data_IF_179651541273
#
_entry.id   IF_179651541273
#
_cell.length_a   1.000
_cell.length_b   1.000
_cell.length_c   1.000
_cell.angle_alpha   90.00
_cell.angle_beta   90.00
_cell.angle_gamma   90.00
#
_symmetry.space_group_name_H-M   'P 1'
#
loop_
_entity.id
_entity.type
_entity.pdbx_description
1 polymer ?
#
# COMPACT_ATOMS: atom_id res chain seq x y z
N UNK A 1 -28.08 -21.16 -4.17
CA UNK A 1 -26.86 -19.63 -4.19
C UNK A 1 -25.83 -19.94 -4.46
N UNK A 2 -25.59 -20.70 -6.28
CA UNK A 2 -24.29 -20.92 -7.09
C UNK A 2 -23.58 -19.70 -7.36
N UNK A 3 -22.66 -19.39 -6.04
CA UNK A 3 -21.98 -17.98 -6.36
C UNK A 3 -20.56 -18.82 -7.43
N UNK A 4 -20.77 -18.38 -9.03
CA UNK A 4 -19.68 -19.00 -9.66
C UNK A 4 -18.12 -18.52 -9.47
N UNK A 5 -17.60 -19.62 -8.36
CA UNK A 5 -16.40 -19.06 -8.35
C UNK A 5 -15.54 -19.12 -9.81
N UNK A 6 -15.31 -17.49 -10.20
CA UNK A 6 -14.54 -17.42 -11.41
C UNK A 6 -12.89 -17.60 -11.47
N UNK A 7 -12.62 -19.22 -11.51
CA UNK A 7 -11.11 -19.63 -10.96
C UNK A 7 -10.20 -18.69 -12.24
N UNK A 8 -10.67 -18.30 -12.95
CA UNK A 8 -9.72 -17.36 -13.98
C UNK A 8 -9.51 -16.18 -13.06
N UNK A 9 -9.70 -15.78 -12.07
CA UNK A 9 -9.75 -14.52 -11.29
C UNK A 9 -9.15 -14.88 -10.07
N UNK A 10 -9.47 -16.36 -9.36
CA UNK A 10 -8.63 -16.56 -8.13
C UNK A 10 -7.37 -17.73 -8.56
N UNK A 11 -7.03 -17.69 -9.91
CA UNK A 11 -5.71 -18.69 -9.85
C UNK A 11 -4.10 -17.97 -9.54
N UNK A 12 -3.94 -16.45 -9.76
CA UNK A 12 -3.07 -16.02 -9.05
C UNK A 12 -2.98 -15.85 -7.34
N UNK A 13 -4.14 -15.84 -6.51
CA UNK A 13 -4.38 -15.57 -5.42
C UNK A 13 -4.03 -16.85 -4.95
N UNK A 14 -4.60 -18.19 -5.87
CA UNK A 14 -4.30 -19.49 -4.94
C UNK A 14 -2.65 -20.16 -5.19
N UNK A 15 -2.33 -19.69 -6.15
CA UNK A 15 -0.87 -19.70 -6.23
C UNK A 15 0.32 -19.41 -5.13
N UNK A 16 -0.17 -17.98 -4.88
CA UNK A 16 0.35 -17.32 -3.40
C UNK A 16 0.44 -17.81 -2.40
N UNK A 17 -1.23 -18.43 -2.40
CA UNK A 17 -1.69 -19.27 -0.92
C UNK A 17 -0.43 -20.94 -0.92
N UNK A 18 -0.63 -21.19 -1.94
CA UNK A 18 0.46 -22.72 -1.86
C UNK A 18 1.51 -22.13 -1.83
N UNK A 19 2.66 -21.04 -2.46
CA UNK A 19 4.03 -20.57 -2.09
C UNK A 19 3.95 -20.15 -0.80
N UNK A 20 2.73 -19.62 0.21
CA UNK A 20 2.93 -19.33 1.69
C UNK A 20 2.94 -20.64 2.14
N UNK A 21 2.03 -21.73 1.74
CA UNK A 21 2.35 -23.04 2.68
C UNK A 21 3.54 -23.57 1.88
N UNK A 22 4.36 -23.42 0.75
CA UNK A 22 5.56 -24.11 0.56
C UNK A 22 6.39 -23.00 1.07
N UNK A 23 6.77 -22.09 1.60
CA UNK A 23 7.30 -21.74 2.42
C UNK A 23 7.12 -21.51 4.24
N UNK A 24 6.50 -21.94 4.53
CA UNK A 24 6.05 -22.28 5.95
C UNK A 24 7.03 -24.00 6.20
N UNK A 25 6.10 -24.98 4.77
CA UNK A 25 6.51 -26.16 5.15
C UNK A 25 8.75 -26.49 5.00
N UNK A 26 9.25 -25.85 4.16
CA UNK A 26 10.15 -26.34 3.69
C UNK A 26 11.36 -25.21 5.11
N UNK A 27 10.44 -24.13 5.52
CA UNK A 27 11.48 -24.01 6.81
C UNK A 27 10.94 -24.96 8.14
N UNK A 28 10.26 -25.46 8.27
CA UNK A 28 9.62 -26.05 9.21
C UNK A 28 10.00 -27.48 9.27
N UNK A 29 10.98 -27.84 7.78
CA UNK A 29 11.55 -29.03 7.56
C UNK A 29 13.03 -28.55 7.17
N UNK A 30 13.55 -27.70 6.99
CA UNK A 30 15.13 -27.49 6.84
C UNK A 30 14.94 -26.25 7.25
N UNK A 31 15.46 -25.90 8.56
CA UNK A 31 15.49 -24.90 9.34
C UNK A 31 16.68 -23.64 9.03
N UNK A 32 16.87 -23.69 7.78
CA UNK A 32 17.86 -22.51 7.43
C UNK A 32 17.27 -21.41 7.52
N UNK A 33 17.68 -20.63 9.23
CA UNK A 33 17.48 -19.21 9.15
C UNK A 33 18.23 -18.38 8.25
N UNK A 34 18.00 -18.45 7.16
CA UNK A 34 18.50 -17.02 5.99
C UNK A 34 17.14 -17.60 5.09
N UNK A 35 17.33 -16.49 4.54
CA UNK A 35 15.78 -16.19 3.14
C UNK A 35 16.44 -17.36 2.20
N UNK A 36 17.35 -17.99 1.90
CA UNK A 36 16.88 -19.39 1.14
C UNK A 36 16.34 -20.44 1.54
N UNK A 37 15.77 -20.15 3.06
CA UNK A 37 14.62 -21.28 3.65
C UNK A 37 13.40 -21.05 2.97
N UNK A 38 12.60 -19.80 3.80
CA UNK A 38 11.29 -19.33 3.15
C UNK A 38 11.28 -18.66 1.96
N UNK A 39 12.34 -17.70 1.78
CA UNK A 39 12.21 -16.38 1.12
C UNK A 39 12.27 -16.59 -0.41
N UNK A 40 13.23 -17.86 -0.54
CA UNK A 40 12.87 -18.27 -1.93
C UNK A 40 11.94 -19.32 -2.82
N UNK A 41 11.32 -19.97 -1.75
CA UNK A 41 9.89 -20.36 -2.28
C UNK A 41 9.15 -19.65 -1.94
N UNK A 42 8.60 -18.60 -1.30
CA UNK A 42 7.76 -17.59 -1.52
C UNK A 42 7.87 -16.41 -2.78
N UNK A 43 9.44 -16.66 -3.15
CA UNK A 43 9.63 -15.29 -4.31
C UNK A 43 9.14 -16.77 -5.64
N UNK A 44 9.83 -17.59 -5.94
CA UNK A 44 9.50 -18.55 -6.99
C UNK A 44 7.56 -18.80 -6.65
N UNK A 45 6.56 -18.60 -5.82
CA UNK A 45 5.23 -18.88 -5.65
C UNK A 45 4.59 -17.38 -6.33
N UNK A 46 5.56 -15.85 -5.79
CA UNK A 46 5.37 -14.60 -6.54
C UNK A 46 5.53 -14.60 -8.33
N UNK A 47 6.75 -15.41 -8.62
CA UNK A 47 6.87 -15.18 -9.99
C UNK A 47 6.02 -15.90 -10.89
N UNK A 48 5.26 -16.95 -10.07
CA UNK A 48 4.32 -18.02 -10.74
C UNK A 48 3.28 -17.78 -11.10
N UNK A 49 2.98 -16.67 -9.47
CA UNK A 49 1.76 -16.04 -10.11
C UNK A 49 1.55 -14.97 -10.71
N UNK A 50 3.05 -14.09 -11.04
CA UNK A 50 2.37 -13.56 -11.96
C UNK A 50 2.69 -13.64 -13.63
N UNK A 51 3.33 -14.83 -13.96
CA UNK A 51 3.09 -15.78 -15.15
C UNK A 51 1.85 -16.03 -15.38
N UNK A 52 0.68 -16.23 -14.62
CA UNK A 52 -0.70 -17.08 -14.79
C UNK A 52 -1.21 -15.78 -14.94
N UNK A 53 -0.93 -14.77 -14.19
CA UNK A 53 -1.55 -13.50 -14.14
C UNK A 53 -1.78 -12.97 -15.81
N UNK A 54 -0.21 -13.01 -16.46
CA UNK A 54 0.02 -12.67 -17.70
C UNK A 54 -0.68 -13.50 -18.91
N UNK A 55 -0.93 -14.99 -18.06
CA UNK A 55 -1.96 -16.02 -19.02
C UNK A 55 -3.27 -16.04 -19.10
N UNK A 56 -3.44 -14.98 -18.05
CA UNK A 56 -5.32 -14.80 -17.68
C UNK A 56 -5.53 -13.06 -18.17
N UNK A 57 -4.34 -12.55 -18.97
CA UNK A 57 -4.18 -11.01 -18.99
C UNK A 57 -5.93 -10.66 -19.92
N UNK A 58 -6.09 -11.68 -21.26
CA UNK A 58 -7.56 -11.28 -21.66
C UNK A 58 -8.84 -11.85 -21.15
N UNK A 59 -8.50 -12.44 -19.99
CA UNK A 59 -9.70 -12.84 -19.38
C UNK A 59 -10.25 -12.04 -18.31
N UNK A 60 -9.07 -10.75 -17.85
CA UNK A 60 -9.32 -9.91 -16.65
C UNK A 60 -9.38 -8.48 -17.28
N UNK A 61 -10.18 -7.91 -16.59
CA UNK A 61 -10.15 -6.14 -16.57
C UNK A 61 -8.54 -5.46 -16.81
N UNK A 62 -8.42 -4.46 -17.36
CA UNK A 62 -7.41 -3.93 -17.20
C UNK A 62 -6.81 -3.41 -15.97
N UNK A 63 -7.88 -2.80 -15.11
CA UNK A 63 -8.00 -2.19 -13.87
C UNK A 63 -7.06 -2.77 -13.16
N UNK A 64 -8.23 -4.45 -12.62
CA UNK A 64 -7.86 -5.41 -11.83
C UNK A 64 -6.73 -6.02 -12.19
N UNK A 65 -5.94 -6.39 -13.76
CA UNK A 65 -4.86 -6.98 -14.12
C UNK A 65 -3.61 -6.42 -13.63
N UNK A 66 -3.53 -4.50 -13.72
CA UNK A 66 -2.76 -3.59 -13.37
C UNK A 66 -2.44 -3.88 -12.10
N UNK A 67 -3.37 -3.66 -11.32
CA UNK A 67 -3.39 -3.41 -9.81
C UNK A 67 -2.94 -4.83 -8.84
N UNK A 68 -3.33 -6.10 -9.45
CA UNK A 68 -2.34 -7.10 -9.34
C UNK A 68 -1.31 -7.57 -9.61
N UNK A 69 -0.98 -7.10 -10.76
CA UNK A 69 0.36 -6.79 -11.07
C UNK A 69 1.54 -6.12 -9.91
N UNK A 70 1.31 -4.85 -9.49
CA UNK A 70 1.71 -3.90 -8.79
C UNK A 70 1.56 -5.01 -7.28
N UNK A 71 0.61 -5.52 -6.74
CA UNK A 71 0.23 -6.71 -5.31
C UNK A 71 1.23 -7.21 -5.60
N UNK A 72 1.88 -8.24 -6.69
CA UNK A 72 2.67 -9.22 -6.59
C UNK A 72 3.89 -8.66 -7.03
N UNK A 73 3.93 -7.85 -7.34
CA UNK A 73 5.88 -6.97 -7.92
C UNK A 73 5.99 -6.43 -6.64
N UNK A 74 5.03 -5.72 -5.75
CA UNK A 74 5.40 -5.27 -4.71
C UNK A 74 5.49 -5.98 -3.51
N UNK A 75 5.00 -6.74 -3.53
CA UNK A 75 4.80 -8.03 -2.62
C UNK A 75 6.40 -8.76 -2.53
N UNK A 76 6.82 -9.08 -4.01
CA UNK A 76 8.18 -9.54 -4.59
C UNK A 76 9.40 -8.78 -4.05
N UNK A 77 9.24 -7.29 -4.29
CA UNK A 77 10.03 -6.29 -3.72
C UNK A 77 10.50 -6.60 -1.75
N UNK A 78 9.08 -6.58 -1.08
CA UNK A 78 8.78 -7.04 -0.03
C UNK A 78 9.84 -8.16 0.44
N UNK A 79 9.59 -9.68 0.05
CA UNK A 79 10.09 -10.23 0.38
C UNK A 79 11.64 -10.90 -0.26
N UNK A 80 12.25 -9.78 -1.00
CA UNK A 80 14.01 -9.93 -1.38
C UNK A 80 14.17 -8.75 -0.44
N UNK A 81 13.58 -7.71 0.02
CA UNK A 81 14.41 -6.52 0.86
C UNK A 81 14.65 -6.85 1.67
N UNK A 82 13.06 -8.01 2.29
CA UNK A 82 13.34 -8.67 4.09
C UNK A 82 15.14 -9.38 4.24
N UNK A 83 15.45 -9.70 3.44
CA UNK A 83 16.68 -10.53 3.96
C UNK A 83 17.61 -9.51 4.62
N UNK A 84 17.41 -8.24 4.83
CA UNK A 84 18.13 -7.60 5.72
C UNK A 84 17.77 -7.63 7.14
N UNK A 85 16.44 -8.07 7.32
CA UNK A 85 16.07 -8.38 8.68
C UNK A 85 17.06 -9.59 9.22
N UNK A 86 16.63 -9.41 10.80
CA UNK A 86 17.41 -10.39 11.62
C UNK A 86 16.44 -11.31 11.68
N UNK A 87 16.34 -12.08 11.04
CA UNK A 87 15.84 -13.75 10.78
C UNK A 87 16.25 -14.58 12.62
N UNK A 88 17.47 -14.20 12.91
CA UNK A 88 18.24 -15.36 13.47
C UNK A 88 17.86 -15.10 15.04
N UNK A 89 17.67 -13.90 15.72
CA UNK A 89 17.25 -13.71 16.72
C UNK A 89 16.08 -12.97 17.33
N UNK A 90 15.28 -12.58 16.27
CA UNK A 90 14.20 -11.97 16.82
C UNK A 90 12.78 -12.30 16.44
N UNK A 91 12.30 -12.80 14.84
CA UNK A 91 11.62 -13.28 13.91
C UNK A 91 12.13 -14.55 13.23
N UNK A 92 10.69 -15.59 13.47
CA UNK A 92 10.68 -16.62 12.68
C UNK A 92 10.57 -16.28 11.32
N UNK A 93 11.41 -16.90 10.49
CA UNK A 93 11.60 -16.94 8.97
C UNK A 93 9.99 -17.14 7.86
N UNK A 94 9.54 -18.43 8.65
CA UNK A 94 8.90 -19.14 7.86
C UNK A 94 7.80 -18.59 8.15
N UNK A 95 7.53 -18.33 9.15
CA UNK A 95 5.88 -17.77 9.59
C UNK A 95 6.07 -16.43 9.65
N UNK A 96 6.77 -15.92 8.76
CA UNK A 96 7.19 -14.07 8.05
C UNK A 96 6.93 -14.25 7.11
N UNK A 97 7.45 -15.06 6.32
CA UNK A 97 7.18 -14.93 4.72
C UNK A 97 5.88 -15.91 4.47
N UNK A 98 5.01 -17.06 5.48
CA UNK A 98 3.66 -17.35 5.23
C UNK A 98 2.38 -16.29 5.65
N UNK A 99 3.17 -15.47 6.59
CA UNK A 99 1.60 -14.43 6.84
C UNK A 99 1.64 -13.39 5.75
N UNK A 100 3.18 -12.63 5.24
CA UNK A 100 3.14 -11.90 4.45
C UNK A 100 2.80 -12.26 2.91
N UNK A 101 2.81 -13.62 2.19
CA UNK A 101 2.21 -14.02 1.21
C UNK A 101 0.37 -14.53 1.67
N UNK A 102 0.21 -14.84 2.83
CA UNK A 102 -0.99 -14.67 3.22
C UNK A 102 -1.79 -13.54 2.90
N UNK A 103 -1.50 -12.26 3.94
CA UNK A 103 -1.93 -11.14 3.09
C UNK A 103 -1.76 -10.78 1.93
N UNK A 104 -0.82 -10.61 0.94
CA UNK A 104 -0.45 -10.84 -0.43
C UNK A 104 -1.92 -11.58 -1.35
N UNK A 105 -2.07 -12.84 -0.91
CA UNK A 105 -3.10 -13.40 -1.36
C UNK A 105 -4.38 -12.42 -1.05
N UNK A 106 -4.55 -12.22 0.02
CA UNK A 106 -5.78 -11.14 0.42
C UNK A 106 -6.24 -9.97 -0.33
N UNK A 107 -4.75 -9.37 -0.22
CA UNK A 107 -4.85 -8.42 -1.62
C UNK A 107 -5.59 -8.51 -2.94
N UNK A 108 -4.38 -9.82 -3.18
CA UNK A 108 -5.41 -9.92 -4.66
C UNK A 108 -6.47 -10.47 -4.65
N UNK A 109 -7.18 -10.82 -4.16
CA UNK A 109 -8.87 -11.18 -4.21
C UNK A 109 -9.21 -10.01 -3.54
N UNK A 110 -9.03 -9.01 -3.02
CA UNK A 110 -9.26 -7.39 -2.78
C UNK A 110 -9.68 -7.21 -4.19
N UNK A 111 -8.52 -6.66 -4.69
CA UNK A 111 -8.89 -6.26 -5.85
C UNK A 111 -9.65 -6.96 -6.95
N UNK A 112 -9.96 -8.42 -7.04
CA UNK A 112 -10.38 -8.92 -7.86
C UNK A 112 -11.87 -9.07 -7.56
N UNK A 113 -12.45 -8.44 -6.21
CA UNK A 113 -13.57 -8.79 -5.78
C UNK A 113 -14.74 -8.27 -6.63
N UNK A 114 -15.81 -9.02 -6.73
CA UNK A 114 -17.29 -8.74 -7.76
C UNK A 114 -18.19 -9.38 -6.85
N UNK A 115 -17.88 -8.87 -5.73
CA UNK A 115 -19.29 -9.61 -4.51
C UNK A 115 -18.67 -8.84 -3.06
N UNK A 116 -19.45 -8.73 -2.17
CA UNK A 116 -19.45 -8.21 -0.77
C UNK A 116 -18.64 -8.77 0.16
N UNK A 117 -18.87 -10.49 -0.21
CA UNK A 117 -18.43 -11.55 0.70
C UNK A 117 -17.09 -11.42 0.44
N UNK A 118 -16.88 -11.75 -1.05
CA UNK A 118 -15.52 -11.95 -1.11
C UNK A 118 -14.63 -10.80 -1.23
N UNK A 119 -14.99 -9.77 -1.08
CA UNK A 119 -14.71 -8.33 -0.46
C UNK A 119 -14.31 -8.46 1.06
N UNK A 120 -15.05 -8.50 1.82
CA UNK A 120 -14.73 -8.53 3.49
C UNK A 120 -13.60 -10.02 3.69
N UNK A 121 -14.55 -11.00 3.33
CA UNK A 121 -13.37 -12.29 3.47
C UNK A 121 -11.16 -11.76 2.83
N UNK A 122 -11.63 -11.26 1.65
CA UNK A 122 -10.00 -10.25 1.23
C UNK A 122 -9.56 -9.63 1.87
N UNK A 123 -10.57 -8.84 2.58
CA UNK A 123 -9.95 -7.80 3.71
C UNK A 123 -9.58 -8.22 5.28
N UNK A 124 -10.22 -9.08 5.63
CA UNK A 124 -9.87 -9.93 6.62
C UNK A 124 -8.55 -10.91 6.60
N UNK A 125 -8.15 -11.42 5.18
CA UNK A 125 -6.93 -12.08 4.78
C UNK A 125 -5.74 -11.10 4.83
N UNK A 126 -6.30 -9.71 4.34
CA UNK A 126 -5.25 -8.96 4.21
C UNK A 126 -5.01 -8.91 5.23
N UNK A 127 -5.70 -8.60 6.63
CA UNK A 127 -5.45 -7.79 7.79
C UNK A 127 -5.10 -8.83 8.95
N UNK A 128 -5.73 -9.89 9.65
CA UNK A 128 -4.85 -10.53 10.03
C UNK A 128 -3.82 -11.55 9.91
N UNK A 129 -3.16 -11.74 8.72
CA UNK A 129 -2.18 -12.07 8.65
C UNK A 129 -0.76 -10.67 9.04
N UNK A 130 -1.29 -9.55 8.47
CA UNK A 130 -0.90 -8.02 8.44
C UNK A 130 -0.62 -7.79 10.40
N UNK A 131 -1.77 -7.89 10.76
CA UNK A 131 -1.55 -7.86 12.05
C UNK A 131 -0.52 -8.66 12.94
N UNK A 132 -0.66 -9.87 12.70
CA UNK A 132 0.44 -11.18 13.23
C UNK A 132 2.04 -10.47 13.06
N UNK A 133 2.15 -10.31 11.23
CA UNK A 133 3.47 -9.88 11.06
C UNK A 133 3.68 -8.28 11.66
N UNK A 134 3.20 -7.78 12.20
CA UNK A 134 3.17 -6.23 13.12
C UNK A 134 3.66 -7.15 14.62
N UNK A 135 2.84 -7.77 14.96
CA UNK A 135 3.28 -8.20 16.12
C UNK A 135 4.67 -9.12 16.51
N UNK A 136 4.91 -10.04 15.51
CA UNK A 136 5.89 -11.07 14.84
C UNK A 136 7.14 -10.97 16.02
N UNK A 137 7.72 -10.09 15.82
CA UNK A 137 9.06 -10.17 17.11
C UNK A 137 8.79 -10.00 18.35
N UNK A 138 9.63 -11.46 18.17
CA UNK A 138 9.80 -12.14 19.88
C UNK A 138 10.54 -11.02 20.76
N UNK A 139 9.45 -10.66 22.43
CA UNK A 139 10.19 -10.02 22.89
C UNK A 139 10.05 -8.21 23.23
N UNK A 140 9.38 -8.18 22.07
CA UNK A 140 9.14 -6.44 21.65
C UNK A 140 7.43 -5.94 22.50
N UNK A 141 7.91 -5.65 23.37
CA UNK A 141 6.41 -4.66 23.82
C UNK A 141 5.58 -3.95 22.67
N UNK A 142 6.56 -2.89 22.32
CA UNK A 142 6.46 -1.96 21.40
C UNK A 142 5.34 -2.62 19.95
N UNK A 143 6.06 -3.82 19.64
CA UNK A 143 5.48 -4.72 18.59
C UNK A 143 4.08 -5.51 18.90
N UNK A 144 4.03 -6.02 19.80
CA UNK A 144 2.61 -6.21 20.46
C UNK A 144 1.80 -5.06 20.64
N UNK A 145 2.04 -4.13 21.48
CA UNK A 145 1.15 -2.74 21.87
C UNK A 145 0.86 -2.20 20.39
N UNK A 146 1.19 -2.35 19.39
CA UNK A 146 1.11 -1.43 17.78
C UNK A 146 0.15 -2.57 17.59
N UNK A 147 0.59 -4.04 17.12
CA UNK A 147 -0.15 -5.22 16.69
C UNK A 147 -1.68 -4.94 17.70
N UNK A 148 -1.91 -4.91 18.76
CA UNK A 148 -2.82 -5.05 19.78
C UNK A 148 -3.95 -3.49 19.10
N UNK A 149 -3.24 -2.31 18.61
CA UNK A 149 -4.01 -1.11 18.51
C UNK A 149 -4.30 -1.28 16.57
N UNK A 150 -3.18 -2.07 15.89
CA UNK A 150 -4.35 -2.51 14.56
C UNK A 150 -5.18 -3.49 14.94
N UNK A 151 -4.95 -4.25 15.95
CA UNK A 151 -6.33 -5.34 15.64
C UNK A 151 -7.58 -4.71 16.03
N UNK A 152 -7.56 -3.65 17.46
CA UNK A 152 -9.00 -3.20 17.88
C UNK A 152 -9.85 -2.16 16.69
N UNK A 153 -8.51 -1.77 16.39
CA UNK A 153 -9.14 -0.78 15.17
C UNK A 153 -9.80 -1.69 13.93
N UNK A 154 -8.99 -2.40 13.46
CA UNK A 154 -9.32 -3.69 12.72
C UNK A 154 -10.96 -4.01 12.87
N UNK A 155 -11.42 -4.63 14.22
CA UNK A 155 -12.29 -5.68 14.14
C UNK A 155 -13.40 -4.04 14.10
N UNK A 156 -13.38 -2.77 14.88
CA UNK A 156 -14.30 -1.94 14.94
C UNK A 156 -14.98 -1.60 13.51
N UNK A 157 -13.59 -1.46 12.70
CA UNK A 157 -13.45 -1.18 11.48
C UNK A 157 -14.61 -2.04 10.72
N UNK A 158 -14.29 -3.25 10.29
CA UNK A 158 -14.79 -4.35 9.59
C UNK A 158 -16.28 -5.18 10.84
N UNK A 159 -16.77 -4.23 11.78
CA UNK A 159 -17.95 -4.79 12.46
C UNK A 159 -18.98 -3.58 11.82
N UNK A 160 -18.71 -2.29 11.64
CA UNK A 160 -18.68 -1.02 10.89
C UNK A 160 -19.45 -1.92 9.85
N UNK A 161 -18.75 -2.02 8.46
CA UNK A 161 -18.81 -2.51 7.31
C UNK A 161 -19.40 -3.50 6.93
N UNK A 162 -19.60 -4.75 8.34
CA UNK A 162 -20.94 -5.58 8.13
C UNK A 162 -21.70 -5.38 8.55
N UNK A 163 -22.38 -3.83 9.20
CA UNK A 163 -23.57 -3.09 8.92
C UNK A 163 -24.11 -2.69 8.31
N UNK A 164 -23.09 -2.20 7.24
CA UNK A 164 -23.36 -1.58 5.78
C UNK A 164 -23.80 -2.45 5.02
N UNK A 165 -23.46 -3.68 4.70
CA UNK A 165 -23.29 -4.65 4.14
C UNK A 165 -24.56 -5.49 4.66
N UNK A 166 -25.19 -5.80 5.40
CA UNK A 166 -26.08 -5.98 6.23
C UNK A 166 -27.46 -5.41 5.77
N UNK A 167 -27.20 -3.76 6.11
CA UNK A 167 -28.29 -3.26 5.24
C UNK A 167 -28.34 -2.80 3.43
N UNK A 168 -27.14 -2.89 3.07
CA UNK A 168 -27.14 -2.87 1.51
C UNK A 168 -27.93 -4.47 0.84
N UNK A 169 -27.52 -5.80 1.72
CA UNK A 169 -28.17 -7.11 1.51
C UNK A 169 -29.52 -7.07 1.68
N UNK A 170 -30.32 -6.32 3.02
CA UNK A 170 -31.58 -6.21 3.04
C UNK A 170 -32.30 -4.96 2.11
N UNK A 171 -31.90 -4.07 1.61
CA UNK A 171 -32.40 -3.24 0.27
C UNK A 171 -32.71 -4.03 -0.67
N UNK A 172 -31.13 -4.57 -1.38
CA UNK A 172 -30.91 -5.11 -2.56
C UNK A 172 -31.37 -6.85 -3.03
N UNK A 173 -31.35 -7.71 -1.73
CA UNK A 173 -31.97 -8.98 -1.77
C UNK A 173 -30.24 -9.82 -2.10
N UNK A 174 -29.30 -8.87 -2.64
CA UNK A 174 -28.10 -9.55 -3.17
C UNK A 174 -26.54 -9.02 -2.62
N UNK A 175 -25.77 -9.70 -3.11
CA UNK A 175 -24.44 -9.21 -2.38
C UNK A 175 -23.75 -9.25 -3.29
N UNK A 176 -23.76 -9.12 -5.06
CA UNK A 176 -22.95 -9.22 -6.18
C UNK A 176 -23.20 -7.68 -6.69
N UNK A 177 -22.11 -7.16 -7.27
CA UNK A 177 -22.11 -5.72 -7.75
C UNK A 177 -23.01 -5.22 -8.44
N UNK A 178 -23.37 -6.19 -9.80
CA UNK A 178 -24.12 -5.81 -10.86
C UNK A 178 -25.58 -6.30 -10.26
N UNK A 179 -25.87 -7.30 -8.91
CA UNK A 179 -26.80 -7.05 -8.43
C UNK A 179 -27.28 -5.77 -7.51
N UNK A 180 -25.95 -5.28 -6.43
CA UNK A 180 -26.76 -4.44 -5.85
C UNK A 180 -27.05 -3.08 -6.71
N UNK A 181 -25.96 -2.93 -7.91
CA UNK A 181 -26.30 -2.12 -9.27
C UNK A 181 -27.88 -1.33 -9.40
N UNK A 182 -28.39 -2.76 -9.85
CA UNK A 182 -29.91 -2.93 -10.27
C UNK A 182 -31.14 -3.12 -9.20
N UNK A 183 -30.48 -3.80 -8.42
CA UNK A 183 -31.44 -3.62 -6.85
C UNK A 183 -31.52 -2.05 -6.13
N UNK A 184 -30.65 -1.49 -6.46
CA UNK A 184 -30.54 -0.22 -5.83
C UNK A 184 -31.34 0.72 -6.29
N UNK A 185 -31.52 0.91 -7.74
CA UNK A 185 -31.81 1.46 -8.75
C UNK A 185 -33.27 1.34 -9.07
N UNK A 186 -34.13 0.14 -8.74
CA UNK A 186 -35.32 -0.06 -8.33
C UNK A 186 -36.12 0.06 -7.21
N UNK A 187 -34.75 0.38 -5.95
CA UNK A 187 -35.93 0.44 -4.50
C UNK A 187 -36.93 1.66 -4.56
N UNK A 188 -37.46 0.93 -3.45
CA UNK A 188 -38.46 2.30 -3.44
C UNK A 188 -38.42 2.92 -1.35
N UNK A 189 -36.69 2.06 -0.98
CA UNK A 189 -36.23 2.20 0.27
C UNK A 189 -36.20 4.04 0.16
N UNK A 190 -35.96 4.45 1.60
CA UNK A 190 -35.97 5.62 1.90
C UNK A 190 -34.24 6.11 1.46
N UNK A 191 -33.92 6.74 0.78
CA UNK A 191 -32.71 7.33 0.16
C UNK A 191 -31.64 7.18 1.17
N UNK A 192 -32.42 7.86 2.57
CA UNK A 192 -31.40 8.14 3.62
C UNK A 192 -30.92 6.74 4.60
N UNK A 193 -31.77 5.77 3.99
CA UNK A 193 -31.12 4.35 4.36
C UNK A 193 -30.13 3.78 3.62
N UNK A 194 -30.60 3.81 2.34
CA UNK A 194 -29.45 3.63 1.09
C UNK A 194 -27.88 4.28 1.35
N UNK A 195 -28.33 5.60 1.59
CA UNK A 195 -26.82 6.23 1.82
C UNK A 195 -26.53 6.08 3.10
N UNK A 196 -26.58 5.58 4.59
CA UNK A 196 -26.23 4.92 5.46
C UNK A 196 -25.47 3.67 5.27
N UNK A 197 -26.19 2.86 4.75
CA UNK A 197 -25.49 1.42 4.05
C UNK A 197 -24.07 1.71 3.12
N UNK A 198 -24.40 2.77 2.11
CA UNK A 198 -23.06 2.94 1.57
C UNK A 198 -21.94 3.16 2.36
N UNK A 199 -22.31 4.46 2.83
CA UNK A 199 -21.15 4.84 4.17
C UNK A 199 -20.32 3.93 4.85
N UNK A 200 -21.64 3.20 5.70
CA UNK A 200 -21.32 1.90 6.54
C UNK A 200 -20.20 1.56 6.07
N UNK A 201 -20.83 0.78 4.75
CA UNK A 201 -19.51 -0.14 3.73
C UNK A 201 -18.13 0.03 3.42
N UNK A 202 -18.02 1.24 2.74
CA UNK A 202 -17.02 1.80 2.78
C UNK A 202 -15.73 2.19 4.25
N UNK A 203 -16.81 2.29 5.33
CA UNK A 203 -15.56 2.49 6.57
C UNK A 203 -14.10 1.50 6.63
N UNK A 204 -14.52 0.13 6.35
CA UNK A 204 -13.54 -0.77 6.41
C UNK A 204 -12.38 -0.77 5.03
N UNK A 205 -12.58 -0.19 4.12
CA UNK A 205 -12.18 0.01 3.15
C UNK A 205 -11.14 1.37 3.34
N UNK A 206 -11.49 2.00 3.99
CA UNK A 206 -10.86 3.97 4.33
C UNK A 206 -10.49 3.68 5.36
N UNK A 207 -10.31 2.75 6.35
CA UNK A 207 -9.56 2.34 7.26
C UNK A 207 -8.02 1.31 6.93
N UNK A 208 -8.40 0.38 5.94
CA UNK A 208 -7.30 -0.16 5.44
C UNK A 208 -6.50 0.71 4.86
N UNK A 209 -7.37 1.98 3.77
CA UNK A 209 -6.44 2.73 3.05
C UNK A 209 -5.84 3.71 4.00
N UNK A 210 -6.20 3.95 5.43
CA UNK A 210 -5.51 4.82 6.64
C UNK A 210 -6.13 6.46 5.83
N UNK A 211 -7.73 6.06 5.96
CA UNK A 211 -8.36 7.50 5.66
C UNK A 211 -8.65 8.23 7.07
N UNK A 212 -9.07 9.53 7.02
CA UNK A 212 -9.41 10.07 8.37
C UNK A 212 -10.73 9.98 8.16
N UNK A 213 -11.27 9.47 9.28
CA UNK A 213 -10.67 10.02 10.94
C UNK A 213 -9.97 8.21 11.29
N UNK A 214 -10.20 7.26 10.22
CA UNK A 214 -9.76 5.76 10.67
C UNK A 214 -8.46 5.38 10.69
N UNK A 215 -7.53 6.61 10.56
CA UNK A 215 -5.98 6.75 10.69
C UNK A 215 -5.22 6.27 11.29
N UNK A 216 -5.70 6.48 12.91
CA UNK A 216 -5.11 6.64 14.16
C UNK A 216 -4.32 5.45 14.11
N UNK A 217 -4.40 4.22 13.61
CA UNK A 217 -3.61 2.95 13.97
C UNK A 217 -1.89 3.32 12.87
N UNK A 218 -2.37 3.94 11.84
CA UNK A 218 -0.96 4.29 11.01
C UNK A 218 0.31 4.48 11.96
N UNK A 219 0.84 5.58 12.33
CA UNK A 219 1.77 6.02 13.14
C UNK A 219 2.27 4.92 13.96
N UNK A 220 1.40 4.36 14.72
CA UNK A 220 2.34 3.51 16.12
C UNK A 220 2.19 1.98 15.31
N UNK A 221 1.59 1.51 14.25
CA UNK A 221 1.74 0.54 13.99
C UNK A 221 3.03 0.43 12.88
N UNK A 222 3.73 1.55 11.96
CA UNK A 222 4.69 1.39 11.54
C UNK A 222 6.10 1.45 11.74
N UNK A 223 5.43 2.41 13.19
CA UNK A 223 6.72 2.16 14.22
C UNK A 223 6.99 1.40 15.24
N UNK A 224 6.26 0.31 15.43
CA UNK A 224 6.18 -0.95 15.95
C UNK A 224 6.27 -2.19 14.86
N UNK A 225 6.10 -1.95 13.90
CA UNK A 225 6.32 -3.55 13.05
C UNK A 225 7.71 -3.18 12.42
N UNK A 226 8.02 -4.67 12.47
CA UNK A 226 9.44 -4.65 10.89
C UNK A 226 9.22 -3.53 9.97
N UNK A 227 10.37 -3.58 9.30
CA UNK A 227 10.33 -2.15 8.42
C UNK A 227 9.93 -2.94 7.33
N UNK A 228 10.32 -3.79 6.67
CA UNK A 228 9.49 -4.23 5.49
C UNK A 228 7.97 -4.67 5.76
N UNK A 229 7.46 -4.94 6.89
CA UNK A 229 6.34 -5.18 7.18
C UNK A 229 5.48 -3.87 6.87
N UNK A 230 5.85 -2.54 7.56
CA UNK A 230 5.60 -1.39 7.72
C UNK A 230 5.32 -1.14 6.07
N UNK A 231 6.42 -1.06 5.40
CA UNK A 231 6.76 -1.10 3.82
C UNK A 231 5.94 -1.89 2.84
N UNK A 232 5.74 -3.09 3.51
CA UNK A 232 4.33 -3.40 3.01
C UNK A 232 2.71 -3.24 3.09
N UNK A 233 2.31 -2.76 4.31
CA UNK A 233 0.69 -2.02 4.65
C UNK A 233 1.09 -0.62 4.02
N UNK A 234 2.10 -0.07 3.88
CA UNK A 234 1.77 1.48 3.39
C UNK A 234 2.21 1.39 1.92
N UNK A 235 2.52 0.61 1.14
CA UNK A 235 2.63 0.29 -0.08
C UNK A 235 1.30 -0.70 -0.65
N UNK A 236 1.78 -2.13 -0.79
CA UNK A 236 0.44 -3.25 -1.26
C UNK A 236 -0.54 -3.30 -0.69
N UNK A 237 -0.71 -3.27 0.55
CA UNK A 237 -2.07 -3.03 1.45
C UNK A 237 -2.87 -2.02 1.02
N UNK A 238 -2.60 -0.71 0.51
CA UNK A 238 -3.23 0.51 0.10
C UNK A 238 -3.40 0.55 -1.56
N UNK A 239 -2.30 -0.48 -2.22
CA UNK A 239 -3.37 -0.48 -3.70
C UNK A 239 -4.04 -1.29 -4.13
N UNK A 240 -4.10 -2.34 -3.21
CA UNK A 240 -5.47 -3.36 -3.27
C UNK A 240 -6.66 -2.53 -2.56
N UNK A 241 -6.75 -1.50 -1.37
CA UNK A 241 -7.58 -0.86 -0.72
C UNK A 241 -7.85 0.31 -1.65
N UNK A 242 -7.69 0.69 -2.37
CA UNK A 242 -8.10 2.16 -3.22
C UNK A 242 -8.30 1.03 -4.59
N UNK A 243 -8.10 0.16 -4.67
CA UNK A 243 -8.70 -0.79 -5.86
C UNK A 243 -9.91 -0.66 -5.44
N UNK A 244 -10.31 -1.54 -4.39
CA UNK A 244 -11.22 -2.19 -3.68
C UNK A 244 -12.14 -1.04 -3.73
N UNK A 245 -11.95 0.18 -3.03
CA UNK A 245 -12.72 1.09 -3.09
C UNK A 245 -13.35 1.72 -4.24
N UNK A 246 -12.55 1.97 -5.18
CA UNK A 246 -12.93 2.10 -6.34
C UNK A 246 -13.87 1.52 -7.70
N UNK A 247 -13.61 -0.12 -7.51
CA UNK A 247 -14.57 -1.14 -8.02
C UNK A 247 -15.65 -1.17 -7.41
N UNK A 248 -15.95 -1.00 -6.05
CA UNK A 248 -16.89 -1.12 -5.17
C UNK A 248 -18.00 -0.18 -5.44
N UNK A 249 -17.53 1.37 -5.87
CA UNK A 249 -18.33 2.64 -6.26
C UNK A 249 -18.53 2.89 -7.15
N UNK A 250 -17.78 2.50 -7.81
CA UNK A 250 -17.88 2.11 -9.68
C UNK A 250 -19.04 1.32 -10.13
N UNK A 251 -19.10 0.13 -9.97
CA UNK A 251 -19.67 -0.98 -10.11
C UNK A 251 -21.37 -1.27 -9.25
N UNK A 252 -20.75 -1.14 -7.68
CA UNK A 252 -21.71 -2.09 -6.85
C UNK A 252 -22.72 -0.84 -6.67
N UNK A 253 -22.63 0.05 -6.91
CA UNK A 253 -23.05 1.54 -6.41
C UNK A 253 -23.16 2.72 -7.06
N UNK A 254 -23.25 3.02 -8.67
CA UNK A 254 -22.96 3.79 -8.88
C UNK A 254 -24.04 5.12 -8.96
N UNK A 255 -25.01 4.68 -8.80
CA UNK A 255 -26.46 5.35 -8.44
C UNK A 255 -26.33 5.85 -7.34
N UNK A 256 -25.39 6.19 -6.53
CA UNK A 256 -25.54 6.88 -5.02
C UNK A 256 -24.64 7.72 -5.08
N UNK A 257 -23.73 7.95 -6.24
CA UNK A 257 -23.17 8.94 -6.51
C UNK A 257 -22.80 10.21 -5.86
N UNK A 258 -24.04 11.12 -5.88
CA UNK A 258 -24.43 12.04 -5.05
C UNK A 258 -24.50 12.34 -3.57
N UNK A 259 -23.74 11.20 -3.18
CA UNK A 259 -23.94 10.78 -1.90
C UNK A 259 -22.74 10.80 -1.25
N UNK A 260 -21.87 9.44 -2.07
CA UNK A 260 -20.58 9.02 -1.46
C UNK A 260 -19.54 10.19 -2.31
N UNK A 261 -19.77 10.98 -3.41
CA UNK A 261 -18.62 12.06 -3.89
C UNK A 261 -18.41 13.14 -3.13
N UNK A 262 -19.52 13.49 -2.87
CA UNK A 262 -19.08 14.60 -1.79
C UNK A 262 -18.12 14.40 -0.16
N UNK A 263 -18.55 13.12 0.35
CA UNK A 263 -18.26 12.84 1.21
C UNK A 263 -16.82 12.57 1.34
N UNK A 264 -16.78 11.63 0.33
CA UNK A 264 -15.01 11.02 -0.25
C UNK A 264 -14.36 12.62 -0.41
N UNK A 265 -15.16 13.50 -1.54
CA UNK A 265 -14.16 14.65 -0.98
C UNK A 265 -13.72 15.29 -0.36
N UNK A 266 -14.39 15.09 0.94
CA UNK A 266 -14.19 15.86 2.50
C UNK A 266 -13.02 15.06 2.80
N UNK A 267 -13.55 13.22 2.93
CA UNK A 267 -12.63 12.63 3.10
C UNK A 267 -11.09 13.07 2.64
N UNK A 268 -10.93 12.95 1.33
CA UNK A 268 -9.55 12.66 0.55
C UNK A 268 -8.93 14.22 0.90
N UNK A 269 -9.79 15.32 1.12
CA UNK A 269 -8.94 16.83 1.72
C UNK A 269 -8.59 16.52 3.21
N UNK A 270 -9.03 16.36 4.26
CA UNK A 270 -8.65 16.12 5.66
C UNK A 270 -7.77 15.45 5.75
N UNK A 271 -7.62 14.02 4.99
CA UNK A 271 -6.24 12.93 4.89
C UNK A 271 -5.57 13.82 4.33
N UNK A 272 -5.54 14.27 3.12
CA UNK A 272 -3.96 14.82 2.87
C UNK A 272 -3.21 15.88 3.58
N UNK A 273 -4.44 16.82 4.31
CA UNK A 273 -4.11 17.97 5.24
C UNK A 273 -3.38 16.64 6.58
N UNK A 274 -4.30 16.68 7.28
CA UNK A 274 -3.80 15.71 8.39
C UNK A 274 -2.81 15.15 8.63
N UNK A 275 -2.46 14.14 7.30
CA UNK A 275 -1.30 13.36 6.88
C UNK A 275 0.22 14.44 6.93
N UNK A 276 -0.45 15.23 6.32
CA UNK A 276 1.15 16.29 5.84
C UNK A 276 1.51 17.07 6.87
N UNK A 277 0.31 17.61 7.51
CA UNK A 277 0.79 18.35 8.94
C UNK A 277 1.30 17.25 10.00
N UNK A 278 1.04 16.13 10.38
CA UNK A 278 1.52 14.87 10.67
C UNK A 278 2.92 14.30 10.52
N UNK A 279 2.92 14.91 9.34
CA UNK A 279 5.08 14.61 8.80
C UNK A 279 5.47 15.57 9.23
N UNK A 280 4.86 16.98 8.86
CA UNK A 280 5.79 17.93 9.06
C UNK A 280 6.67 18.01 10.42
N UNK A 281 6.03 17.41 11.77
CA UNK A 281 6.62 17.08 13.06
C UNK A 281 7.76 16.43 13.61
N UNK A 282 7.89 15.35 12.44
CA UNK A 282 8.36 14.20 12.38
C UNK A 282 9.66 14.24 12.50
N UNK A 283 10.35 13.82 13.00
CA UNK A 283 12.22 13.54 13.24
C UNK A 283 12.70 12.09 12.56
N UNK A 284 11.97 11.49 12.85
CA UNK A 284 12.34 10.14 12.93
C UNK A 284 11.53 9.52 11.12
N UNK A 285 12.23 8.81 10.47
CA UNK A 285 12.26 8.71 9.24
C UNK A 285 10.78 7.76 9.08
N UNK A 286 10.92 6.61 9.50
CA UNK A 286 9.33 6.15 9.69
C UNK A 286 8.52 6.43 9.51
N UNK A 287 8.29 7.67 11.10
CA UNK A 287 7.30 7.96 11.37
C UNK A 287 6.74 9.37 10.21
N UNK A 288 7.83 10.04 9.57
CA UNK A 288 7.20 10.73 8.23
C UNK A 288 6.63 9.82 7.53
N UNK A 289 7.36 8.89 7.18
CA UNK A 289 6.54 8.20 6.52
C UNK A 289 4.97 7.61 6.55
N UNK A 290 4.95 7.37 7.57
CA UNK A 290 3.78 6.80 8.05
C UNK A 290 2.80 7.51 8.04
N UNK A 291 3.27 8.68 8.29
CA UNK A 291 2.05 9.95 8.52
C UNK A 291 1.70 10.50 6.60
N UNK A 292 3.14 10.78 5.71
CA UNK A 292 3.62 10.60 4.55
C UNK A 292 2.43 9.87 4.13
N UNK A 293 2.30 8.64 4.33
CA UNK A 293 1.30 7.46 3.91
C UNK A 293 -0.25 7.66 4.13
N UNK A 294 -0.44 8.60 5.39
CA UNK A 294 -1.73 8.92 5.23
C UNK A 294 -2.07 10.25 4.16
N UNK A 295 -1.25 11.13 4.10
CA UNK A 295 -2.10 12.05 3.23
C UNK A 295 -1.55 11.16 1.78
N UNK A 296 -1.10 10.20 1.10
CA UNK A 296 -0.90 9.63 -0.46
C UNK A 296 -2.58 9.06 -0.04
N UNK A 297 -2.87 8.56 1.41
CA UNK A 297 -4.29 7.99 0.98
C UNK A 297 -5.35 9.08 0.66
N UNK A 298 -4.99 10.07 0.66
CA UNK A 298 -5.97 11.31 0.55
C UNK A 298 -5.68 11.68 -0.54
N UNK A 299 -4.61 11.79 -1.62
CA UNK A 299 -4.64 11.96 -3.02
C UNK A 299 -5.31 10.75 -4.12
N UNK A 300 -4.77 9.51 -3.53
CA UNK A 300 -5.49 8.11 -3.80
C UNK A 300 -6.69 8.28 -3.95
N UNK A 301 -7.72 9.05 -2.86
CA UNK A 301 -8.65 8.59 -2.71
C UNK A 301 -9.72 10.05 -3.82
N UNK A 302 -8.58 10.92 -4.06
CA UNK A 302 -9.57 12.40 -4.75
C UNK A 302 -10.41 11.68 -6.10
N UNK A 303 -8.85 11.29 -6.91
CA UNK A 303 -9.80 10.65 -8.52
C UNK A 303 -10.95 9.66 -7.96
N UNK A 304 -11.09 9.04 -6.85
CA UNK A 304 -11.69 8.07 -6.59
C UNK A 304 -13.53 8.61 -6.23
N UNK A 305 -13.43 9.83 -5.66
CA UNK A 305 -14.37 10.92 -5.06
C UNK A 305 -14.98 11.44 -6.01
N UNK A 306 -14.37 11.30 -7.64
CA UNK A 306 -15.46 11.88 -8.77
C UNK A 306 -15.80 10.85 -9.88
N UNK A 307 -14.83 9.55 -9.96
CA UNK A 307 -15.34 8.71 -10.89
C UNK A 307 -15.68 9.29 -12.40
N UNK A 308 -14.57 9.78 -12.85
CA UNK A 308 -14.93 10.10 -14.50
C UNK A 308 -14.12 8.86 -15.01
N UNK A 309 -14.19 9.06 -16.55
CA UNK A 309 -14.08 8.33 -17.68
C UNK A 309 -12.33 7.92 -17.49
N UNK A 310 -11.68 8.96 -16.70
CA UNK A 310 -10.42 8.89 -16.66
C UNK A 310 -9.24 8.29 -14.88
N UNK A 311 -10.43 8.22 -13.87
CA UNK A 311 -10.28 8.03 -12.47
C UNK A 311 -9.56 6.83 -12.56
N UNK A 312 -9.84 5.64 -13.01
CA UNK A 312 -9.43 4.04 -12.69
C UNK A 312 -7.66 4.48 -13.26
N UNK A 313 -7.60 4.82 -14.55
CA UNK A 313 -6.29 5.09 -15.45
C UNK A 313 -5.31 6.04 -14.26
N UNK A 314 -5.85 7.21 -14.01
CA UNK A 314 -5.09 7.90 -12.59
C UNK A 314 -5.11 7.14 -11.22
N UNK A 315 -5.78 6.62 -11.12
CA UNK A 315 -5.55 5.27 -9.96
C UNK A 315 -4.57 4.42 -9.88
N UNK A 316 -4.08 4.00 -11.24
CA UNK A 316 -3.26 2.67 -11.10
C UNK A 316 -1.99 3.44 -11.20
N UNK A 317 -1.97 4.52 -12.69
CA UNK A 317 -0.54 5.03 -12.63
C UNK A 317 -0.21 5.62 -11.44
N UNK A 318 -0.82 6.28 -10.71
CA UNK A 318 -0.30 6.88 -9.29
C UNK A 318 0.22 6.17 -8.42
N UNK A 319 -0.66 4.73 -7.51
CA UNK A 319 -0.42 3.44 -7.20
C UNK A 319 0.78 3.01 -7.59
N UNK A 320 1.23 2.69 -9.07
CA UNK A 320 2.54 2.37 -9.15
C UNK A 320 3.51 2.98 -9.10
N UNK A 321 3.20 3.65 -8.92
CA UNK A 321 4.48 4.64 -8.99
C UNK A 321 5.29 4.80 -7.28
N UNK A 322 3.93 4.95 -6.90
CA UNK A 322 3.91 5.18 -4.78
C UNK A 322 4.04 3.91 -4.47
N UNK A 323 3.85 3.05 -4.90
CA UNK A 323 4.46 1.31 -4.07
C UNK A 323 5.87 1.45 -4.48
N UNK A 324 6.30 1.97 -6.15
CA UNK A 324 7.86 1.75 -5.99
C UNK A 324 8.57 2.41 -5.02
N UNK A 325 7.85 4.01 -5.61
CA UNK A 325 8.90 4.47 -4.56
C UNK A 325 9.13 4.31 -3.15
N UNK A 326 7.84 3.94 -2.32
CA UNK A 326 8.11 3.88 -0.97
C UNK A 326 8.64 2.74 -0.59
N UNK A 327 8.80 1.54 -1.55
CA UNK A 327 9.12 0.36 -1.08
C UNK A 327 10.43 0.34 -1.35
N UNK A 328 11.49 1.39 -2.51
CA UNK A 328 12.48 2.08 -2.23
C UNK A 328 13.29 2.42 -0.82
N UNK A 329 11.78 3.52 -0.66
CA UNK A 329 12.11 3.73 0.73
C UNK A 329 12.22 3.17 1.76
N UNK A 330 11.74 2.12 2.54
CA UNK A 330 11.43 1.30 3.39
C UNK A 330 12.47 0.21 3.30
N UNK A 331 13.09 -0.42 1.81
CA UNK A 331 13.92 -1.00 1.98
C UNK A 331 14.97 -0.67 2.10
N UNK A 332 15.49 0.89 1.81
CA UNK A 332 16.38 1.58 2.05
C UNK A 332 16.94 2.03 3.25
N UNK A 333 15.58 2.02 4.24
CA UNK A 333 15.82 2.61 5.78
C UNK A 333 16.17 0.67 6.44
N UNK A 334 15.82 -0.11 6.18
CA UNK A 334 15.45 -1.50 6.43
C UNK A 334 17.28 -1.62 6.08
N UNK A 335 17.98 -1.28 5.45
CA UNK A 335 18.94 -1.54 4.97
C UNK A 335 19.77 -0.20 6.28
N UNK A 336 19.57 0.78 6.33
CA UNK A 336 19.79 1.49 7.37
C UNK A 336 20.16 1.30 9.10
N UNK A 337 18.30 0.70 9.08
CA UNK A 337 17.98 -0.13 10.35
C UNK A 337 19.03 -1.16 10.84
N UNK A 338 19.71 -2.14 10.00
CA UNK A 338 20.55 -3.07 10.53
C UNK A 338 21.94 -2.56 10.25
N UNK A 339 21.82 -1.51 9.98
CA UNK A 339 23.57 -1.12 10.00
C UNK A 339 23.73 -0.32 10.73
N UNK A 340 22.67 0.90 11.59
CA UNK A 340 22.77 1.80 12.32
C UNK A 340 22.14 1.86 13.67
N UNK A 341 21.15 1.15 13.90
CA UNK A 341 20.14 0.60 15.16
C UNK A 341 19.18 2.10 14.94
N UNK A 342 19.02 2.93 14.68
CA UNK A 342 18.06 3.67 14.32
C UNK A 342 17.72 4.29 13.36
N UNK A 343 16.33 5.13 13.16
CA UNK A 343 16.45 5.46 11.34
C UNK A 343 16.15 7.42 11.89
N UNK A 344 16.49 7.96 13.46
CA UNK A 344 16.50 9.42 13.47
C UNK A 344 17.46 10.36 12.77
N UNK A 345 16.72 11.27 12.13
CA UNK A 345 17.31 12.03 11.16
C UNK A 345 18.81 12.32 11.30
N UNK A 346 19.41 12.54 13.09
CA UNK A 346 20.61 12.38 12.96
C UNK A 346 21.38 11.45 12.59
N UNK A 347 21.28 10.49 12.65
CA UNK A 347 21.64 8.68 12.51
C UNK A 347 21.39 9.15 10.96
N UNK A 348 20.70 9.76 10.12
CA UNK A 348 20.40 9.60 8.34
C UNK A 348 21.39 10.79 7.82
N UNK A 349 22.17 11.94 9.02
CA UNK A 349 22.67 12.95 8.09
C UNK A 349 24.04 12.26 7.45
N UNK A 350 24.11 13.01 6.29
CA UNK A 350 24.91 12.71 5.34
C UNK A 350 25.42 11.52 4.60
N UNK A 351 23.77 10.38 4.84
CA UNK A 351 24.22 9.05 4.72
C UNK A 351 24.35 8.84 2.76
N UNK A 352 23.70 9.79 1.81
CA UNK A 352 23.92 10.11 0.46
C UNK A 352 25.35 9.96 0.16
N UNK A 353 25.89 10.37 0.97
CA UNK A 353 27.79 10.53 1.00
C UNK A 353 28.87 9.11 1.55
N UNK A 354 28.28 8.62 2.51
CA UNK A 354 29.29 8.00 3.21
C UNK A 354 28.40 6.39 2.89
N UNK A 355 27.04 5.95 2.59
CA UNK A 355 27.03 4.96 1.83
C UNK A 355 25.65 5.45 0.68
N UNK A 356 26.75 5.66 -0.67
CA UNK A 356 25.69 6.03 -1.38
C UNK A 356 24.74 5.14 -2.22
N UNK A 357 25.40 3.65 -2.30
CA UNK A 357 24.24 2.56 -2.66
C UNK A 357 22.96 2.72 -2.00
N UNK A 358 23.08 3.31 -0.58
CA UNK A 358 21.81 3.19 0.19
C UNK A 358 21.11 4.79 0.00
N UNK A 359 21.83 5.80 0.26
CA UNK A 359 21.35 7.07 0.71
C UNK A 359 20.89 7.59 -0.98
N UNK A 360 21.56 6.89 -1.96
CA UNK A 360 21.26 7.81 -3.11
C UNK A 360 19.50 7.34 -3.45
N UNK A 361 19.27 6.26 -3.81
CA UNK A 361 17.90 5.52 -3.38
C UNK A 361 17.19 5.89 -2.88
N UNK A 362 17.07 6.85 -1.24
CA UNK A 362 16.67 6.69 -0.89
C UNK A 362 16.01 8.54 -1.09
N UNK A 363 17.07 9.24 -1.63
CA UNK A 363 16.74 10.71 -1.76
C UNK A 363 15.95 10.69 -3.56
N UNK A 364 16.05 10.04 -4.15
CA UNK A 364 14.85 9.50 -5.24
C UNK A 364 14.07 9.19 -4.94
N UNK A 365 13.93 7.83 -4.22
CA UNK A 365 12.55 7.89 -3.91
C UNK A 365 11.54 8.95 -2.90
N UNK A 366 12.37 9.37 -2.08
CA UNK A 366 11.88 10.79 -0.75
C UNK A 366 11.41 11.73 -2.64
N UNK A 367 12.48 11.92 -3.39
CA UNK A 367 12.06 13.02 -4.42
C UNK A 367 11.10 12.86 -4.85
N UNK A 368 10.45 10.94 -5.43
CA UNK A 368 9.60 11.05 -5.94
C UNK A 368 8.31 11.26 -5.32
N UNK A 369 8.51 10.37 -4.29
CA UNK A 369 7.21 11.31 -3.44
C UNK A 369 6.82 12.41 -3.10
N UNK A 370 7.54 13.60 -3.07
CA UNK A 370 7.35 14.86 -2.92
C UNK A 370 6.79 15.01 -4.44
N UNK A 371 7.08 14.39 -5.39
CA UNK A 371 6.73 15.10 -6.63
C UNK A 371 8.03 16.10 -7.06
N UNK A 372 8.95 15.90 -6.81
CA UNK A 372 10.14 17.07 -7.19
C UNK A 372 11.35 16.44 -8.23
N UNK A 373 12.15 17.60 -9.06
CA UNK A 373 12.81 17.01 -10.39
C UNK A 373 13.85 16.69 -8.79
N UNK A 374 15.02 15.73 -9.15
CA UNK A 374 15.17 15.35 -10.62
C UNK A 374 14.12 14.00 -11.06
N UNK A 375 13.14 13.39 -9.48
CA UNK A 375 11.95 12.77 -9.71
C UNK A 375 10.86 13.11 -10.99
N UNK A 376 11.06 13.39 -12.25
CA UNK A 376 9.87 13.96 -12.61
C UNK A 376 8.75 12.99 -12.78
N UNK A 377 8.47 11.87 -12.71
CA UNK A 377 7.67 10.47 -12.61
C UNK A 377 6.74 11.11 -11.42
N UNK A 378 7.34 11.39 -10.19
CA UNK A 378 6.57 11.96 -9.12
C UNK A 378 5.72 12.83 -9.43
N UNK A 379 6.56 13.75 -10.50
CA UNK A 379 5.16 15.21 -10.27
C UNK A 379 4.26 14.64 -11.75
N UNK A 380 4.86 14.31 -12.57
CA UNK A 380 3.87 13.18 -13.54
C UNK A 380 2.45 12.96 -12.98
N UNK A 381 2.75 11.90 -11.76
CA UNK A 381 1.49 11.35 -11.34
C UNK A 381 0.86 11.87 -10.76
N UNK A 382 1.71 12.98 -9.55
CA UNK A 382 0.57 14.01 -9.19
C UNK A 382 -0.51 15.29 -10.00
N UNK A 383 0.20 15.31 -11.20
CA UNK A 383 -0.78 16.05 -12.36
C UNK A 383 -1.92 14.70 -12.86
N UNK A 384 -1.83 13.68 -13.19
CA UNK A 384 -2.30 12.71 -13.38
C UNK A 384 -3.70 12.54 -12.58
N UNK A 385 -3.64 12.37 -11.12
CA UNK A 385 -4.51 12.45 -10.19
C UNK A 385 -5.11 13.37 -9.49
N UNK A 386 -4.45 14.59 -10.02
CA UNK A 386 -5.60 15.75 -10.10
C UNK A 386 -6.74 16.53 -11.24
N UNK A 387 -5.77 15.82 -12.33
CA UNK A 387 -6.59 16.28 -13.70
C UNK A 387 -8.33 15.43 -13.35
N UNK A 388 -8.19 13.99 -12.60
CA UNK A 388 -9.80 13.74 -13.11
C UNK A 388 -10.78 14.76 -12.20
N UNK A 389 -10.27 15.38 -11.05
CA UNK A 389 -10.70 16.15 -10.29
C UNK A 389 -11.10 17.71 -10.59
N UNK A 390 -10.34 17.78 -11.45
CA UNK A 390 -10.55 19.53 -12.12
C UNK A 390 -11.35 19.13 -13.56
N UNK A 391 -11.44 17.91 -13.90
CA UNK A 391 -12.40 18.08 -14.90
C UNK A 391 -13.80 17.49 -14.39
N UNK A 392 -13.76 17.46 -13.10
CA UNK A 392 -15.37 17.07 -12.67
C UNK A 392 -16.27 18.60 -11.93
N UNK A 393 -16.99 18.73 -12.70
CA UNK A 393 -18.08 19.43 -12.43
C UNK A 393 -18.33 19.72 -10.56
N UNK A 394 -17.76 21.15 -9.98
CA UNK A 394 -18.36 21.32 -8.61
C UNK A 394 -16.83 20.61 -7.59
N UNK A 395 -15.68 20.09 -8.24
CA UNK A 395 -15.12 19.43 -7.60
C UNK A 395 -13.31 20.20 -7.75
N UNK A 396 -13.31 21.75 -8.40
CA UNK A 396 -12.11 22.26 -8.57
C UNK A 396 -12.01 23.10 -7.22
N UNK A 397 -12.68 23.03 -6.14
CA UNK A 397 -12.10 23.19 -4.50
C UNK A 397 -11.36 22.15 -4.01
N UNK A 398 -11.29 20.96 -4.41
CA UNK A 398 -10.47 19.72 -4.08
C UNK A 398 -8.92 19.72 -5.19
N UNK A 399 -9.49 20.05 -5.97
CA UNK A 399 -7.99 20.45 -6.93
C UNK A 399 -6.84 21.52 -6.25
N UNK A 400 -7.67 22.65 -5.73
CA UNK A 400 -7.02 23.64 -5.02
C UNK A 400 -6.28 23.04 -3.47
N UNK A 401 -7.03 22.44 -2.77
CA UNK A 401 -6.93 21.62 -1.51
C UNK A 401 -5.71 20.77 -2.18
N UNK A 402 -5.74 19.94 -3.34
CA UNK A 402 -4.80 18.92 -3.48
C UNK A 402 -3.25 19.48 -3.94
N UNK A 403 -3.48 20.62 -4.20
CA UNK A 403 -2.03 21.97 -4.88
C UNK A 403 -1.52 22.13 -3.62
N UNK A 404 -2.64 22.80 -2.40
CA UNK A 404 -1.76 23.49 -1.47
C UNK A 404 -0.97 22.00 -0.91
N UNK A 405 -1.76 20.83 -0.60
CA UNK A 405 -0.90 19.76 -0.16
C UNK A 405 0.31 19.23 -0.58
N UNK A 406 0.54 19.14 -2.29
CA UNK A 406 1.04 18.80 -2.92
C UNK A 406 2.70 19.60 -1.87
N UNK A 407 2.19 21.19 -2.01
CA UNK A 407 3.56 22.48 -1.60
C UNK A 407 3.47 21.48 -0.30
N UNK A 408 3.05 21.57 0.88
CA UNK A 408 2.97 20.85 2.17
C UNK A 408 3.83 19.94 2.42
N UNK A 409 3.66 18.80 1.05
CA UNK A 409 4.04 17.88 1.26
C UNK A 409 5.84 18.28 1.11
N UNK A 410 6.05 18.91 -0.06
CA UNK A 410 7.34 19.28 -0.11
C UNK A 410 8.27 19.80 0.36
N UNK A 411 7.70 20.18 2.02
CA UNK A 411 8.69 20.74 3.06
C UNK A 411 9.18 19.93 3.94
N UNK A 412 8.51 18.63 4.09
CA UNK A 412 9.01 17.95 5.21
C UNK A 412 9.89 16.75 4.50
N UNK A 413 9.65 16.75 3.07
CA UNK A 413 10.19 15.63 2.05
C UNK A 413 11.59 15.78 2.15
N UNK A 414 11.51 17.40 1.34
CA UNK A 414 13.14 18.12 0.99
C UNK A 414 14.04 18.25 2.61
N UNK A 415 13.14 18.25 3.86
CA UNK A 415 13.72 18.23 5.03
C UNK A 415 14.55 17.35 5.01
N UNK A 416 13.94 15.71 4.83
CA UNK A 416 14.64 14.89 4.88
C UNK A 416 15.67 14.67 3.77
N UNK A 417 15.85 15.03 2.62
CA UNK A 417 16.21 15.15 1.52
C UNK A 417 17.85 15.72 1.95
N UNK A 418 17.60 16.69 2.50
CA UNK A 418 18.58 17.90 2.82
C UNK A 418 19.92 17.86 3.95
N UNK A 419 19.06 16.48 4.98
CA UNK A 419 19.54 15.41 6.31
C UNK A 419 20.45 14.66 5.55
N UNK A 420 20.43 13.72 4.48
CA UNK A 420 20.77 12.92 3.32
C UNK A 420 21.95 13.12 3.25
N UNK A 421 22.02 14.51 2.42
CA UNK A 421 22.86 15.09 1.26
C UNK A 421 23.67 15.77 2.42
N UNK A 422 23.48 16.23 3.57
CA UNK A 422 24.35 16.97 4.46
C UNK A 422 25.79 16.74 4.68
N UNK A 423 26.35 17.47 5.36
CA UNK A 423 27.97 17.09 5.76
C UNK A 423 28.13 15.70 6.82
N UNK A 424 28.58 14.52 6.89
CA UNK A 424 28.49 13.67 7.78
C UNK A 424 29.05 14.28 8.91
N UNK A 425 28.89 13.82 10.00
CA UNK A 425 30.30 14.08 11.41
C UNK A 425 30.64 13.19 11.07
N UNK A 426 31.74 13.97 11.89
CA UNK A 426 33.41 13.91 11.57
C UNK A 426 33.58 12.47 11.90
N UNK A 427 33.09 12.06 12.67
CA UNK A 427 33.40 10.32 12.75
C UNK A 427 32.12 9.53 12.84
N UNK A 428 31.86 9.13 11.50
CA UNK A 428 31.27 7.99 11.33
C UNK A 428 31.41 6.40 10.92
N UNK A 429 31.34 6.23 12.59
CA UNK A 429 32.06 4.59 12.61
C UNK A 429 31.48 3.03 11.72
N UNK A 430 30.63 3.36 11.00
CA UNK A 430 30.01 2.68 10.33
C UNK A 430 30.40 2.44 9.04
N UNK A 431 31.58 2.39 8.26
CA UNK A 431 32.24 2.21 7.55
C UNK A 431 33.03 0.63 7.66
N UNK A 432 31.78 0.29 7.63
CA UNK A 432 32.39 -1.17 7.48
C UNK A 432 32.93 -1.70 5.76
N UNK A 433 34.20 -2.44 6.21
CA UNK A 433 34.92 -2.58 4.43
C UNK A 433 33.78 -4.03 4.13
N UNK A 434 33.08 -4.60 4.58
CA UNK A 434 32.31 -5.68 3.81
C UNK A 434 31.00 -6.09 3.91
N UNK A 435 30.08 -5.57 3.66
CA UNK A 435 28.97 -5.58 4.46
C UNK A 435 28.41 -7.14 4.13
N UNK A 436 27.62 -8.08 4.90
CA UNK A 436 27.30 -9.22 4.85
C UNK A 436 26.79 -9.83 3.82
N UNK A 437 26.46 -10.68 2.90
CA UNK A 437 25.32 -11.10 2.02
C UNK A 437 23.72 -10.83 1.90
N UNK A 438 23.76 -10.83 2.47
CA UNK A 438 22.09 -10.08 3.30
C UNK A 438 22.08 -8.81 2.89
N UNK A 439 22.67 -7.79 3.41
CA UNK A 439 22.90 -6.44 2.91
C UNK A 439 23.15 -6.16 1.88
N UNK A 440 23.66 -6.94 1.15
CA UNK A 440 24.24 -6.73 -0.27
C UNK A 440 23.33 -6.72 -1.54
N UNK A 441 22.15 -7.95 -1.14
CA UNK A 441 21.28 -8.41 -2.01
C UNK A 441 19.89 -7.34 -1.49
N UNK A 442 20.36 -6.87 -0.36
CA UNK A 442 18.58 -5.92 -0.15
C UNK A 442 19.22 -4.75 -1.04
N UNK A 443 20.23 -4.46 -0.96
CA UNK A 443 21.05 -3.18 -1.39
C UNK A 443 21.12 -2.92 -3.00
N UNK A 444 20.91 -4.76 -3.66
CA UNK A 444 20.86 -4.73 -5.32
C UNK A 444 19.34 -4.49 -5.12
N UNK A 445 18.15 -5.04 -4.55
CA UNK A 445 16.90 -4.84 -4.97
C UNK A 445 16.92 -3.00 -4.47
N UNK A 446 17.22 -2.15 -3.66
CA UNK A 446 17.08 -0.93 -3.76
C UNK A 446 17.23 -0.24 -5.01
N UNK A 447 18.66 -0.72 -5.45
CA UNK A 447 18.98 -0.05 -6.42
C UNK A 447 18.48 -0.49 -8.01
N UNK A 448 17.64 -1.84 -7.87
CA UNK A 448 16.82 -2.22 -9.16
C UNK A 448 15.88 -1.24 -9.08
N UNK A 449 15.12 -0.76 -7.95
CA UNK A 449 13.70 -0.39 -7.60
C UNK A 449 14.27 1.53 -8.01
N UNK A 450 15.13 1.58 -7.85
CA UNK A 450 15.59 3.26 -8.14
C UNK A 450 15.99 3.40 -9.59
N UNK A 451 16.77 2.36 -10.23
CA UNK A 451 16.79 2.64 -11.49
C UNK A 451 15.63 2.24 -12.39
N UNK A 452 14.14 1.41 -11.95
CA UNK A 452 12.74 1.42 -12.10
C UNK A 452 12.62 3.26 -11.93
N UNK A 453 12.62 3.80 -11.01
CA UNK A 453 11.77 5.22 -10.82
C UNK A 453 12.90 6.30 -11.89
N UNK A 454 14.33 5.73 -12.09
CA UNK A 454 14.52 7.09 -12.94
C UNK A 454 14.33 6.75 -14.50
N UNK A 455 14.33 5.49 -14.31
CA UNK A 455 13.47 5.00 -16.35
C UNK A 455 12.27 5.72 -16.26
N UNK A 456 11.41 5.31 -15.53
CA UNK A 456 10.20 6.44 -15.54
C UNK A 456 9.97 7.70 -15.76
N UNK A 457 11.00 8.35 -14.90
CA UNK A 457 11.17 9.70 -14.88
C UNK A 457 11.97 10.20 -16.41
N UNK A 458 12.81 9.32 -17.20
CA UNK A 458 13.86 9.58 -17.84
C UNK A 458 12.38 9.56 -19.41
N UNK A 459 11.30 8.52 -19.64
CA UNK A 459 10.45 8.36 -20.23
C UNK A 459 9.18 7.66 -19.42
N UNK A 460 8.25 8.97 -19.08
CA UNK A 460 6.89 8.76 -18.47
C UNK A 460 5.85 7.77 -19.38
N UNK A 461 6.27 7.76 -20.53
CA UNK A 461 5.19 7.25 -21.33
C UNK A 461 5.42 5.98 -21.32
N UNK A 462 6.55 5.05 -20.83
CA UNK A 462 6.52 3.74 -20.58
C UNK A 462 5.27 3.45 -19.49
N UNK A 463 5.00 4.38 -18.61
CA UNK A 463 3.81 3.93 -17.73
C UNK A 463 2.48 4.72 -18.07
N UNK A 464 2.32 6.05 -18.47
CA UNK A 464 1.48 6.83 -19.43
C UNK A 464 0.39 6.13 -20.61
N UNK A 465 1.31 5.13 -21.37
CA UNK A 465 0.93 4.41 -22.41
C UNK A 465 0.43 3.10 -22.61
N UNK A 466 0.92 2.35 -21.28
CA UNK A 466 0.95 1.02 -21.20
C UNK A 466 0.34 0.30 -19.97
N UNK A 467 -0.57 1.16 -19.20
CA UNK A 467 -1.49 1.10 -18.29
C UNK A 467 -2.43 1.82 -18.42
N UNK A 468 -3.75 1.14 -18.06
CA UNK A 468 -4.90 1.21 -18.52
C UNK A 468 -5.67 2.81 -17.81
#
# INVERSE_FOLDING_TARGET
MNIPVEWSVAGPAVIVAIGALVALLVDAFYPRRTWLGSGLPASVGLVWAGVELFRLKDDIDPFTFALSLVVIGGTLVVVVASNVMNFENAMPPGEYHFLLMAAAGGALMMVAARDLVTLIIALELLSLPSIALVGLRQGDQRAVRSAWTFFLASVVSTTITLMGVSLLYGVAGTLTYDGLASGLSDTEMPHGVVAVAVVLTIVGLLFKLGAVPFHVWIPDTYLGAPVMVAGFLSAVSKAASVGAVFTFLALAVPTEHDTWSPILAVVAAVTMTVGNLGALRQTNAIAMLAWSSIAQAGFLIAPVAVITWFSGQAVVQYVAVYVLANLVAFAALAVVLRLRGSLDYSELRGLARTDPPTGVPLVMATLTLAGFPPAVIGLVTKYVVIRPVIDADGHVWLAVVMAVNVMLGLAYYLKLVVVLVDRPAIDDPYRSPSPPVSIRISKAAVLIGTAGLVALSAWPDLLLSNLP
#
